data_IF_747746158746
#
_entry.id   IF_747746158746
#
_cell.length_a   1.000
_cell.length_b   1.000
_cell.length_c   1.000
_cell.angle_alpha   90.00
_cell.angle_beta   90.00
_cell.angle_gamma   90.00
#
_symmetry.space_group_name_H-M   'P 1'
#
loop_
_entity.id
_entity.type
_entity.pdbx_description
1 polymer ?
#
# COMPACT_ATOMS: atom_id res chain seq x y z
N UNK A 1 9.75 -10.53 -15.41
CA UNK A 1 9.83 -9.22 -14.58
C UNK A 1 9.87 -8.55 -13.36
N UNK A 2 9.06 -8.77 -12.61
CA UNK A 2 8.91 -8.67 -11.38
C UNK A 2 10.39 -9.18 -10.72
N UNK A 3 10.69 -10.07 -10.47
CA UNK A 3 12.34 -10.20 -9.82
C UNK A 3 13.22 -9.65 -10.43
N UNK A 4 12.99 -9.09 -11.48
CA UNK A 4 14.10 -8.56 -11.95
C UNK A 4 14.07 -7.11 -11.75
N UNK A 5 12.87 -6.36 -11.26
CA UNK A 5 12.45 -5.03 -11.23
C UNK A 5 13.12 -4.99 -9.71
N UNK A 6 12.67 -5.79 -8.94
CA UNK A 6 13.03 -6.01 -7.43
C UNK A 6 14.47 -6.07 -7.41
N UNK A 7 15.06 -6.63 -8.10
CA UNK A 7 17.02 -6.79 -7.92
C UNK A 7 17.28 -5.45 -8.07
N UNK A 8 17.01 -5.04 -9.39
CA UNK A 8 17.59 -3.28 -9.82
C UNK A 8 16.75 -2.42 -8.96
N UNK A 9 15.89 -2.53 -8.26
CA UNK A 9 15.65 -1.48 -7.01
C UNK A 9 16.58 -1.64 -5.75
N UNK A 10 16.75 -2.77 -5.85
CA UNK A 10 17.54 -3.17 -4.78
C UNK A 10 19.07 -2.19 -4.61
N UNK A 11 19.31 -1.97 -6.07
CA UNK A 11 20.92 -1.59 -6.13
C UNK A 11 20.89 -0.27 -6.46
N UNK A 12 19.36 0.03 -6.49
CA UNK A 12 18.94 1.91 -6.60
C UNK A 12 19.37 2.43 -5.53
N UNK A 13 20.69 3.75 -6.02
CA UNK A 13 20.72 4.73 -4.62
C UNK A 13 19.33 5.63 -4.81
N UNK A 14 19.40 6.13 -3.68
CA UNK A 14 18.52 7.08 -3.27
C UNK A 14 17.55 8.46 -4.67
N UNK A 15 18.55 8.79 -5.28
CA UNK A 15 18.69 9.87 -6.12
C UNK A 15 18.15 8.87 -7.60
N UNK A 16 18.63 8.09 -8.07
CA UNK A 16 17.94 7.02 -8.80
C UNK A 16 16.42 6.89 -8.71
N UNK A 17 16.04 6.44 -7.79
CA UNK A 17 15.01 6.01 -6.79
C UNK A 17 14.04 7.64 -7.27
N UNK A 18 14.32 8.25 -6.69
CA UNK A 18 13.65 9.99 -7.08
C UNK A 18 13.43 9.96 -8.45
N UNK A 19 14.42 9.97 -9.03
CA UNK A 19 14.32 10.15 -10.46
C UNK A 19 13.24 9.25 -11.16
N UNK A 20 13.34 7.96 -10.95
CA UNK A 20 12.18 7.18 -11.68
C UNK A 20 10.66 7.58 -10.90
N UNK A 21 10.75 7.75 -9.60
CA UNK A 21 9.71 7.93 -9.44
C UNK A 21 8.71 9.81 -10.17
N UNK A 22 9.79 10.38 -10.43
CA UNK A 22 9.20 11.68 -11.16
C UNK A 22 8.80 10.94 -12.71
N UNK A 23 9.78 10.62 -13.20
CA UNK A 23 9.41 10.13 -15.01
C UNK A 23 8.48 9.03 -14.85
N UNK A 24 8.38 8.16 -13.90
CA UNK A 24 6.90 7.22 -13.76
C UNK A 24 5.53 7.79 -13.48
N UNK A 25 5.79 8.69 -12.37
CA UNK A 25 4.49 9.64 -11.84
C UNK A 25 3.85 10.22 -13.42
N UNK A 26 4.58 11.12 -13.39
CA UNK A 26 4.58 11.79 -15.38
C UNK A 26 3.66 10.82 -16.23
N UNK A 27 4.93 9.99 -16.58
CA UNK A 27 4.04 9.03 -17.49
C UNK A 27 2.62 8.45 -17.48
N UNK A 28 2.62 7.90 -15.85
CA UNK A 28 1.24 7.73 -15.51
C UNK A 28 0.20 8.79 -15.66
N UNK A 29 0.41 10.01 -15.13
CA UNK A 29 -0.42 10.89 -15.64
C UNK A 29 -0.53 11.03 -16.95
N UNK A 30 0.35 11.36 -17.85
CA UNK A 30 0.35 11.68 -19.20
C UNK A 30 -0.69 10.43 -19.85
N UNK A 31 -0.57 9.09 -19.52
CA UNK A 31 -1.42 7.74 -20.12
C UNK A 31 -2.83 7.92 -19.83
N UNK A 32 -3.44 8.13 -18.66
CA UNK A 32 -4.35 8.81 -17.80
C UNK A 32 -4.89 10.20 -18.56
N UNK A 33 -4.11 10.27 -18.81
CA UNK A 33 -4.84 11.94 -19.69
C UNK A 33 -5.02 11.78 -21.10
N UNK A 34 -4.58 10.43 -21.67
CA UNK A 34 -4.78 10.38 -23.31
C UNK A 34 -5.33 9.27 -23.47
N UNK A 35 -5.37 8.25 -22.42
CA UNK A 35 -6.18 7.28 -22.41
C UNK A 35 -7.34 7.09 -21.53
N UNK A 36 -7.46 7.38 -20.39
CA UNK A 36 -8.29 7.60 -19.15
C UNK A 36 -9.84 7.88 -19.40
N UNK A 37 -10.52 7.95 -20.96
CA UNK A 37 -11.86 8.12 -21.03
C UNK A 37 -12.07 6.82 -22.00
N UNK A 38 -13.42 6.50 -21.48
CA UNK A 38 -14.09 5.49 -22.95
C UNK A 38 -15.38 5.48 -22.10
N UNK A 39 -16.64 5.22 -23.55
CA UNK A 39 -17.41 5.13 -23.66
C UNK A 39 -17.91 4.01 -23.06
N UNK A 40 -17.07 2.89 -23.16
CA UNK A 40 -17.37 1.49 -22.75
C UNK A 40 -17.70 1.66 -21.52
N UNK A 41 -18.13 0.71 -20.57
CA UNK A 41 -18.37 0.57 -19.06
C UNK A 41 -17.82 -0.14 -18.82
N UNK A 42 -17.00 -1.23 -19.06
CA UNK A 42 -16.11 -2.26 -18.70
C UNK A 42 -14.99 -1.51 -18.89
N UNK A 43 -14.21 -0.62 -19.98
CA UNK A 43 -13.36 -0.04 -20.15
C UNK A 43 -13.40 1.53 -18.89
N UNK A 44 -14.16 1.88 -18.62
CA UNK A 44 -14.58 2.86 -17.48
C UNK A 44 -14.54 2.61 -16.46
N UNK A 45 -15.14 1.48 -16.21
CA UNK A 45 -14.24 0.55 -14.43
C UNK A 45 -12.99 0.61 -14.08
N UNK A 46 -11.95 -0.08 -15.34
CA UNK A 46 -10.46 0.18 -15.23
C UNK A 46 -9.72 1.51 -15.34
N UNK A 47 -10.55 2.17 -16.37
CA UNK A 47 -10.04 3.52 -16.54
C UNK A 47 -10.38 4.42 -14.33
N UNK A 48 -11.18 4.31 -14.11
CA UNK A 48 -11.57 4.56 -12.37
C UNK A 48 -10.29 3.94 -11.71
N UNK A 49 -10.24 2.90 -11.63
CA UNK A 49 -9.46 1.87 -10.84
C UNK A 49 -7.89 2.37 -10.95
N UNK A 50 -7.34 2.37 -12.39
CA UNK A 50 -5.84 3.17 -12.17
C UNK A 50 -5.32 4.64 -11.67
N UNK A 51 -6.89 5.76 -11.76
CA UNK A 51 -6.98 6.76 -11.82
C UNK A 51 -7.31 6.89 -10.40
N UNK A 52 -7.97 6.76 -9.28
CA UNK A 52 -7.75 6.49 -7.86
C UNK A 52 -6.68 6.18 -7.48
N UNK A 53 -5.99 4.38 -7.75
CA UNK A 53 -4.82 4.26 -7.39
C UNK A 53 -3.35 5.23 -7.67
N UNK A 54 -3.53 6.06 -9.19
CA UNK A 54 -2.24 6.86 -9.14
C UNK A 54 -1.59 7.34 -8.13
N UNK A 55 -1.60 7.81 -7.53
CA UNK A 55 -1.20 8.49 -6.57
C UNK A 55 -0.30 7.31 -5.82
N UNK A 56 -0.60 6.08 -5.88
CA UNK A 56 0.20 5.14 -4.82
C UNK A 56 1.01 3.84 -5.81
N UNK A 57 0.71 3.90 -6.81
CA UNK A 57 1.27 3.14 -7.96
C UNK A 57 2.54 2.78 -7.51
N UNK A 58 3.52 3.97 -7.45
CA UNK A 58 4.86 4.28 -7.44
C UNK A 58 4.80 4.47 -5.83
N UNK A 59 4.55 3.89 -5.05
CA UNK A 59 5.09 3.82 -3.17
C UNK A 59 5.89 3.23 -2.94
N UNK A 60 6.60 1.81 -3.93
CA UNK A 60 7.61 1.14 -3.69
C UNK A 60 8.85 1.96 -4.29
N UNK A 61 9.08 3.13 -4.69
CA UNK A 61 10.00 4.07 -4.95
C UNK A 61 10.42 4.54 -3.93
N UNK A 62 9.40 5.27 -3.26
CA UNK A 62 9.63 6.43 -2.26
C UNK A 62 10.43 5.69 -0.97
N UNK A 63 9.40 4.52 -0.65
CA UNK A 63 10.31 3.35 0.44
C UNK A 63 11.16 2.65 0.43
N UNK A 64 12.56 2.36 0.71
CA UNK A 64 13.43 1.85 0.78
C UNK A 64 12.55 0.15 1.56
N UNK A 65 12.93 -0.89 1.25
CA UNK A 65 12.63 -2.56 1.55
C UNK A 65 11.15 -2.59 1.17
N UNK A 66 10.43 -1.99 0.49
CA UNK A 66 8.93 -1.98 0.04
C UNK A 66 9.23 -2.94 -1.27
N UNK A 67 8.09 -4.00 -1.60
CA UNK A 67 8.22 -5.08 -2.82
C UNK A 67 7.19 -3.78 -3.78
N UNK A 68 7.54 -4.14 -4.82
CA UNK A 68 6.97 -3.48 -5.55
C UNK A 68 5.64 -4.04 -6.34
N UNK A 69 4.77 -4.94 -5.84
CA UNK A 69 3.70 -5.76 -5.57
C UNK A 69 3.30 -4.93 -4.11
N UNK A 70 1.63 -5.28 -4.56
CA UNK A 70 0.79 -5.52 -2.98
C UNK A 70 0.55 -6.29 -1.78
N UNK A 71 1.59 -7.33 -2.74
CA UNK A 71 1.01 -8.34 -1.94
C UNK A 71 1.16 -8.21 -0.54
N UNK A 72 2.62 -8.27 0.22
CA UNK A 72 2.71 -7.92 1.73
C UNK A 72 1.72 -7.02 2.50
N UNK A 73 1.17 -5.36 1.23
CA UNK A 73 0.28 -4.88 1.87
C UNK A 73 -1.19 -5.47 2.24
N UNK A 74 -1.71 -6.28 1.05
CA UNK A 74 -2.63 -6.99 1.13
C UNK A 74 -2.41 -8.65 2.36
N UNK A 75 -1.42 -8.97 2.65
CA UNK A 75 -1.48 -9.94 3.65
C UNK A 75 -1.50 -9.36 5.03
N UNK A 76 -1.14 -7.94 4.95
CA UNK A 76 -1.47 -7.45 6.52
C UNK A 76 -2.65 -6.49 6.44
N UNK A 77 -3.26 -6.68 5.48
CA UNK A 77 -4.86 -6.34 5.70
C UNK A 77 -6.01 -7.01 5.71
N UNK A 78 -5.28 -8.19 5.87
CA UNK A 78 -6.43 -9.54 5.67
C UNK A 78 -6.85 -9.52 6.97
N UNK A 79 -6.26 -9.43 8.01
CA UNK A 79 -6.42 -9.45 9.61
C UNK A 79 -7.73 -8.69 10.10
N UNK A 80 -7.42 -7.16 9.66
CA UNK A 80 -8.37 -6.18 9.29
C UNK A 80 -10.03 -6.44 8.80
N UNK A 81 -9.74 -6.96 7.63
CA UNK A 81 -11.19 -7.60 6.83
C UNK A 81 -11.69 -8.60 7.68
N UNK A 82 -11.39 -9.79 8.69
CA UNK A 82 -11.65 -10.42 9.31
C UNK A 82 -12.27 -9.85 10.67
N UNK A 83 -11.59 -9.37 10.98
CA UNK A 83 -11.82 -8.64 12.18
C UNK A 83 -13.21 -7.72 12.20
N UNK A 84 -13.01 -6.65 10.77
CA UNK A 84 -14.12 -5.73 10.62
C UNK A 84 -15.46 -6.82 10.17
N UNK A 85 -15.29 -7.82 9.40
CA UNK A 85 -16.50 -8.57 9.59
C UNK A 85 -17.02 -9.16 10.53
N UNK A 86 -15.88 -9.60 11.53
CA UNK A 86 -16.83 -9.87 12.58
C UNK A 86 -17.43 -9.10 14.17
N UNK A 87 -17.04 -7.87 13.83
CA UNK A 87 -17.34 -6.66 14.47
C UNK A 87 -18.65 -5.82 13.60
N UNK A 88 -18.72 -6.75 12.23
CA UNK A 88 -20.32 -5.71 11.80
C UNK A 88 -19.82 -4.50 10.67
N UNK A 89 -18.67 -3.48 11.52
CA UNK A 89 -18.35 -2.63 10.78
C UNK A 89 -17.98 -1.51 11.42
N UNK A 90 -17.27 -0.77 10.83
CA UNK A 90 -16.41 0.74 11.62
C UNK A 90 -17.40 1.52 11.50
N UNK A 91 -17.92 2.11 12.85
CA UNK A 91 -18.91 3.49 12.23
C UNK A 91 -18.69 4.94 12.35
N UNK A 92 -17.32 5.11 12.85
CA UNK A 92 -17.14 6.33 12.24
C UNK A 92 -15.51 6.48 12.10
N UNK A 93 -15.00 7.22 11.20
CA UNK A 93 -13.85 8.14 10.69
C UNK A 93 -12.68 7.69 12.40
N UNK A 94 -12.99 8.59 13.33
CA UNK A 94 -12.09 8.36 14.40
C UNK A 94 -11.87 6.54 14.46
N UNK A 95 -12.63 5.93 14.95
CA UNK A 95 -12.87 4.56 14.84
C UNK A 95 -12.03 3.96 13.83
N UNK A 96 -12.00 3.87 12.80
CA UNK A 96 -11.71 3.68 11.45
C UNK A 96 -10.07 3.47 11.92
N UNK A 97 -9.56 5.01 12.07
CA UNK A 97 -8.30 5.22 12.25
C UNK A 97 -7.46 4.69 13.24
N UNK A 98 -8.57 4.72 14.70
CA UNK A 98 -7.63 4.23 15.65
C UNK A 98 -7.91 2.61 15.55
N UNK A 99 -8.33 2.19 14.71
CA UNK A 99 -8.30 0.47 14.52
C UNK A 99 -7.20 -0.03 13.80
N UNK A 100 -6.91 0.71 12.67
CA UNK A 100 -5.76 0.99 11.61
C UNK A 100 -4.51 1.27 12.48
N UNK A 101 -4.40 2.21 13.55
CA UNK A 101 -3.18 2.27 14.31
C UNK A 101 -2.68 1.37 15.09
N UNK A 102 -3.80 0.20 15.69
CA UNK A 102 -3.37 -0.43 16.34
C UNK A 102 -3.10 -1.63 15.73
N UNK A 103 -3.45 -1.85 14.84
CA UNK A 103 -3.29 -3.11 13.50
C UNK A 103 -1.98 -2.55 13.18
N UNK A 104 -1.48 -0.99 12.81
CA UNK A 104 -0.13 -1.29 12.32
C UNK A 104 0.67 -1.80 13.54
N UNK A 105 0.42 -0.99 14.58
CA UNK A 105 1.26 -1.25 15.66
C UNK A 105 1.49 -3.12 15.83
N UNK A 106 0.63 -3.68 16.06
CA UNK A 106 0.50 -5.16 16.49
C UNK A 106 1.23 -5.80 14.89
N UNK A 107 0.98 -5.43 13.98
CA UNK A 107 1.43 -5.82 12.79
C UNK A 107 3.35 -5.32 12.98
N UNK A 108 3.19 -4.40 12.77
CA UNK A 108 4.76 -4.19 13.04
C UNK A 108 5.38 -5.29 14.28
N UNK A 109 4.98 -5.38 15.56
CA UNK A 109 5.65 -6.32 16.33
C UNK A 109 5.87 -7.55 15.87
N UNK A 110 4.70 -8.39 15.35
CA UNK A 110 4.72 -9.08 14.55
C UNK A 110 5.96 -9.70 13.42
N UNK A 111 6.25 -8.18 12.63
CA UNK A 111 6.68 -8.20 11.61
C UNK A 111 8.37 -8.14 12.22
N UNK A 112 8.61 -8.31 13.69
CA UNK A 112 9.93 -7.83 14.06
C UNK A 112 10.28 -9.63 15.00
N UNK A 113 9.03 -10.28 14.65
CA UNK A 113 9.29 -11.47 15.49
C UNK A 113 8.87 -11.36 17.10
N UNK A 114 8.56 -10.49 17.74
CA UNK A 114 7.90 -9.96 18.45
C UNK A 114 6.52 -10.63 18.80
N UNK A 115 6.34 -10.78 20.00
CA UNK A 115 5.09 -11.09 20.80
C UNK A 115 4.23 -10.24 21.47
N UNK A 116 2.80 -9.90 20.16
CA UNK A 116 2.15 -8.11 20.53
C UNK A 116 1.58 -8.59 22.10
N UNK A 117 1.23 -9.37 22.38
CA UNK A 117 0.79 -9.18 23.95
C UNK A 117 1.68 -8.93 25.17
N UNK A 118 2.52 -9.25 25.07
CA UNK A 118 3.65 -9.18 25.50
C UNK A 118 4.35 -7.62 25.54
N UNK A 119 4.51 -6.65 24.33
CA UNK A 119 4.66 -5.48 23.58
C UNK A 119 3.56 -4.96 24.24
N UNK A 120 2.25 -5.39 24.24
CA UNK A 120 1.39 -4.36 24.99
C UNK A 120 1.08 -4.24 26.21
N UNK A 121 1.54 -5.08 26.76
CA UNK A 121 1.28 -5.18 28.14
C UNK A 121 2.76 -4.34 28.81
N UNK A 122 3.76 -4.41 28.41
CA UNK A 122 5.27 -3.14 28.96
C UNK A 122 4.54 -2.06 28.27
N UNK A 123 3.97 -1.59 27.42
CA UNK A 123 3.59 -0.60 27.07
C UNK A 123 2.51 0.08 27.59
N UNK A 124 1.95 -0.31 28.47
CA UNK A 124 0.77 0.29 29.57
C UNK A 124 0.71 -0.05 30.64
N UNK A 125 2.32 -0.71 31.33
CA UNK A 125 2.47 -0.49 32.71
C UNK A 125 3.35 0.81 32.86
#
# INVERSE_FOLDING_TARGET
LYRQMTRELAKASPKARARRLTVGTRTIDELLRRYGRSSSPGVQKVVTYLQNGSPWWLTFLKHRGMDATNNRGERGLREAIVIRKIVGTLRNWNGAEAFARMLSVLGTWKLHGENPSTKLYAVLS
#
